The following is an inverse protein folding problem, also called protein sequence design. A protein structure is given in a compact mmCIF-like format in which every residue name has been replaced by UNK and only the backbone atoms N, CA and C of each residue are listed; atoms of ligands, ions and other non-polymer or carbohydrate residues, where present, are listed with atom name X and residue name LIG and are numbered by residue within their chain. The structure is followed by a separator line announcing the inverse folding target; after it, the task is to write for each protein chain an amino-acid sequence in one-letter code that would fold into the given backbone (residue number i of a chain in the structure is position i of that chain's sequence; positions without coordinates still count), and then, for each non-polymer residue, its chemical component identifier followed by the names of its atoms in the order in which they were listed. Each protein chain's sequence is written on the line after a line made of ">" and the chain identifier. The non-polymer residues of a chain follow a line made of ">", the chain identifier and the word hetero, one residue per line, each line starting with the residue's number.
data_IF_394636065022
#
_entry.id   IF_394636065022
#
_cell.length_a   1.000
_cell.length_b   1.000
_cell.length_c   1.000
_cell.angle_alpha   90.00
_cell.angle_beta   90.00
_cell.angle_gamma   90.00
#
_symmetry.space_group_name_H-M   'P 1'
#
loop_
_entity.id
_entity.type
_entity.pdbx_description
1 polymer ?
#
# COMPACT_ATOMS: atom_id res chain seq x y z
N UNK A 1 11.92 10.34 -10.67
CA UNK A 1 10.57 9.19 -10.87
C UNK A 1 10.24 9.68 -11.84
N UNK A 2 9.60 10.89 -11.93
CA UNK A 2 8.84 11.36 -12.90
C UNK A 2 8.81 11.95 -14.25
N UNK A 3 10.43 12.83 -14.08
CA UNK A 3 11.03 13.29 -14.97
C UNK A 3 11.48 12.41 -15.75
N UNK A 4 12.34 11.30 -15.32
CA UNK A 4 13.56 9.92 -15.52
C UNK A 4 12.16 8.40 -16.03
N UNK A 5 11.68 8.22 -14.96
CA UNK A 5 11.16 6.74 -15.30
C UNK A 5 9.55 6.63 -16.07
N UNK A 6 8.83 7.84 -15.69
CA UNK A 6 7.62 8.48 -16.16
C UNK A 6 7.54 9.01 -17.61
N UNK A 7 8.87 9.96 -17.70
CA UNK A 7 8.91 10.43 -19.18
C UNK A 7 7.92 12.00 -19.25
N UNK A 8 7.80 12.59 -18.47
CA UNK A 8 7.05 13.65 -18.37
C UNK A 8 8.52 14.69 -18.09
N UNK A 9 8.26 15.75 -18.92
CA UNK A 9 8.73 16.59 -19.53
C UNK A 9 9.28 17.76 -18.20
N UNK A 10 10.39 18.08 -17.95
CA UNK A 10 10.68 19.09 -16.89
C UNK A 10 10.08 20.03 -16.53
N UNK A 11 9.64 20.70 -17.90
CA UNK A 11 8.99 22.24 -17.97
C UNK A 11 7.47 22.03 -17.66
N UNK A 12 7.00 21.18 -18.11
CA UNK A 12 5.54 20.32 -17.77
C UNK A 12 5.76 20.21 -16.48
N UNK A 13 6.51 19.24 -15.87
CA UNK A 13 6.46 18.92 -14.47
C UNK A 13 6.46 20.42 -13.36
N UNK A 14 7.09 21.42 -13.78
CA UNK A 14 7.81 22.51 -12.80
C UNK A 14 6.09 23.77 -13.40
N UNK A 15 5.86 23.80 -14.37
CA UNK A 15 4.79 24.92 -14.53
C UNK A 15 3.29 24.51 -15.07
N UNK A 16 3.29 23.43 -15.36
CA UNK A 16 1.84 23.09 -16.00
C UNK A 16 1.17 22.01 -15.04
N UNK A 17 2.04 21.28 -14.14
CA UNK A 17 1.18 19.96 -13.08
C UNK A 17 0.59 20.57 -12.07
N UNK A 18 -0.47 20.30 -11.63
CA UNK A 18 -0.88 20.65 -9.94
C UNK A 18 -0.41 19.64 -9.22
N UNK A 19 -0.36 19.51 -8.61
CA UNK A 19 -0.08 18.67 -7.22
C UNK A 19 -1.48 17.31 -6.85
N UNK A 20 -2.36 17.49 -7.20
CA UNK A 20 -3.47 16.22 -7.54
C UNK A 20 -2.80 15.64 -8.81
N UNK A 21 -2.52 15.81 -9.43
CA UNK A 21 -2.24 15.82 -10.84
C UNK A 21 -0.90 14.66 -11.47
N UNK A 22 -0.22 15.17 -9.95
CA UNK A 22 1.58 14.61 -10.10
C UNK A 22 0.90 13.02 -9.10
N UNK A 23 0.08 13.32 -7.88
CA UNK A 23 -0.18 12.24 -7.36
C UNK A 23 -1.08 10.96 -7.82
N UNK A 24 -2.02 11.86 -8.92
CA UNK A 24 -3.15 10.74 -9.83
C UNK A 24 -1.91 9.91 -10.79
N UNK A 25 -1.01 10.85 -11.33
CA UNK A 25 0.23 10.23 -12.60
C UNK A 25 0.85 9.08 -11.31
N UNK A 26 1.49 9.47 -10.51
CA UNK A 26 2.22 8.31 -9.52
C UNK A 26 1.00 7.11 -9.53
N UNK A 27 -0.37 7.24 -9.15
CA UNK A 27 -0.81 6.06 -8.75
C UNK A 27 -0.77 5.70 -9.98
N UNK A 28 -1.19 5.99 -10.89
CA UNK A 28 -1.30 5.10 -12.62
C UNK A 28 -0.10 4.55 -12.89
N UNK A 29 1.26 5.35 -12.83
CA UNK A 29 2.40 4.34 -12.73
C UNK A 29 2.31 3.27 -11.92
N UNK A 30 2.30 3.26 -11.08
CA UNK A 30 2.56 2.53 -9.67
C UNK A 30 1.44 0.98 -10.08
N UNK A 31 0.17 1.33 -10.41
CA UNK A 31 -0.72 0.71 -10.74
C UNK A 31 -0.14 -0.17 -12.04
N UNK A 32 0.37 0.09 -12.83
CA UNK A 32 0.56 -0.38 -14.41
C UNK A 32 2.07 -1.17 -13.94
N UNK A 33 2.78 -0.69 -13.47
CA UNK A 33 4.12 -1.47 -13.38
C UNK A 33 3.71 -2.52 -12.05
N UNK A 34 2.55 -2.81 -11.25
CA UNK A 34 1.96 -4.09 -10.50
C UNK A 34 1.77 -4.94 -11.50
N UNK A 35 0.41 -4.57 -12.52
CA UNK A 35 -0.07 -5.18 -13.19
C UNK A 35 0.99 -5.89 -14.33
N UNK A 36 2.14 -5.27 -14.50
CA UNK A 36 3.12 -6.15 -15.44
C UNK A 36 3.71 -7.18 -14.90
N UNK A 37 3.95 -6.56 -13.54
CA UNK A 37 4.74 -7.47 -12.62
C UNK A 37 3.83 -8.79 -12.29
N UNK A 38 2.96 -8.40 -12.17
CA UNK A 38 1.72 -9.29 -11.89
C UNK A 38 1.41 -10.63 -13.18
N UNK A 39 1.24 -10.60 -14.30
CA UNK A 39 1.43 -10.99 -15.62
C UNK A 39 2.65 -11.59 -15.73
N UNK A 40 3.88 -11.29 -15.69
CA UNK A 40 4.99 -11.50 -15.90
C UNK A 40 4.94 -12.81 -14.51
N UNK A 41 4.66 -12.91 -13.18
CA UNK A 41 4.51 -13.70 -12.05
C UNK A 41 3.82 -14.93 -13.03
N UNK A 42 2.13 -14.71 -13.23
CA UNK A 42 1.56 -15.57 -13.74
C UNK A 42 2.09 -16.65 -14.76
N UNK A 43 2.76 -15.55 -16.13
CA UNK A 43 3.58 -16.02 -16.99
C UNK A 43 4.71 -17.34 -16.69
N UNK A 44 5.25 -16.95 -15.75
CA UNK A 44 6.74 -17.99 -15.20
C UNK A 44 6.01 -18.90 -14.56
N UNK A 45 5.17 -19.01 -13.69
CA UNK A 45 4.46 -19.95 -12.71
C UNK A 45 3.83 -20.62 -13.63
N UNK A 46 3.19 -20.64 -14.94
CA UNK A 46 2.77 -21.24 -15.76
C UNK A 46 3.06 -22.32 -16.63
N UNK A 47 4.79 -21.58 -16.86
CA UNK A 47 6.04 -22.05 -17.57
C UNK A 47 6.64 -23.35 -16.54
N UNK A 48 6.65 -22.84 -15.33
CA UNK A 48 7.39 -23.91 -14.68
C UNK A 48 6.54 -25.24 -14.19
N UNK A 49 5.32 -24.40 -14.56
CA UNK A 49 4.57 -25.55 -13.77
C UNK A 49 4.21 -26.59 -15.56
N UNK A 50 4.39 -26.18 -16.49
CA UNK A 50 4.72 -26.98 -17.67
C UNK A 50 5.59 -27.67 -17.88
N UNK A 51 7.05 -27.46 -17.16
CA UNK A 51 7.84 -27.71 -17.35
C UNK A 51 8.34 -28.64 -16.32
N UNK A 52 8.46 -28.79 -15.07
CA UNK A 52 8.11 -29.30 -13.91
C UNK A 52 7.23 -30.46 -13.74
N UNK A 53 6.35 -29.52 -14.15
CA UNK A 53 4.86 -30.58 -13.91
C UNK A 53 4.46 -29.96 -12.57
N UNK A 54 2.95 -29.85 -12.40
CA UNK A 54 2.21 -28.51 -11.03
C UNK A 54 2.31 -29.97 -9.75
N UNK A 55 2.69 -31.23 -9.58
CA UNK A 55 2.75 -32.11 -8.79
C UNK A 55 4.53 -31.58 -7.81
N UNK A 56 5.10 -31.68 -8.38
CA UNK A 56 6.33 -31.25 -7.94
C UNK A 56 6.11 -29.64 -7.58
N UNK A 57 6.13 -28.83 -7.92
CA UNK A 57 5.72 -27.86 -7.29
C UNK A 57 5.02 -27.93 -6.21
N UNK A 58 3.89 -28.61 -6.08
CA UNK A 58 3.10 -28.89 -4.72
C UNK A 58 4.45 -29.46 -3.79
N UNK A 59 5.03 -30.16 -4.19
CA UNK A 59 5.59 -31.04 -3.52
C UNK A 59 7.19 -29.87 -2.75
N UNK A 60 7.49 -29.05 -3.80
CA UNK A 60 8.39 -27.61 -3.23
C UNK A 60 7.40 -26.57 -2.49
N UNK A 61 6.46 -26.70 -2.22
CA UNK A 61 5.46 -25.58 -1.28
C UNK A 61 4.99 -24.42 -1.99
N UNK A 62 4.45 -24.60 -3.75
CA UNK A 62 4.58 -23.80 -4.30
C UNK A 62 3.15 -23.57 -5.13
N UNK A 63 2.35 -23.38 -4.32
CA UNK A 63 0.62 -23.46 -4.66
C UNK A 63 0.18 -22.40 -5.87
N UNK A 64 0.68 -21.51 -5.54
CA UNK A 64 -0.07 -20.36 -6.61
C UNK A 64 1.25 -19.25 -7.10
N UNK A 65 0.86 -18.83 -7.90
CA UNK A 65 2.13 -18.00 -8.06
C UNK A 65 2.76 -16.86 -7.23
N UNK A 66 1.72 -15.94 -6.25
CA UNK A 66 2.65 -14.91 -5.34
C UNK A 66 3.64 -16.30 -4.36
N UNK A 67 3.04 -17.54 -4.11
CA UNK A 67 4.29 -18.35 -3.47
C UNK A 67 5.99 -18.61 -4.35
N UNK A 68 5.91 -18.33 -5.67
CA UNK A 68 6.66 -18.20 -6.57
C UNK A 68 7.52 -17.41 -6.28
N UNK A 69 6.97 -16.01 -6.41
CA UNK A 69 7.64 -14.54 -6.50
C UNK A 69 6.48 -13.98 -5.59
N UNK A 70 6.92 -13.44 -3.98
CA UNK A 70 6.19 -12.66 -2.88
C UNK A 70 6.56 -11.55 -4.09
N UNK A 71 5.75 -10.79 -4.25
CA UNK A 71 5.98 -9.16 -4.41
C UNK A 71 5.85 -8.49 -3.29
N UNK A 72 6.34 -7.29 -2.91
CA UNK A 72 5.93 -5.89 -2.07
C UNK A 72 4.67 -5.35 -1.42
N UNK A 73 3.84 -5.59 -2.54
CA UNK A 73 2.56 -5.58 -2.45
C UNK A 73 1.58 -6.98 -2.12
N UNK A 74 2.50 -7.99 -2.06
CA UNK A 74 1.39 -9.17 -1.83
C UNK A 74 1.21 -9.24 -0.25
N UNK A 75 1.68 -8.75 0.77
CA UNK A 75 1.88 -8.71 1.59
C UNK A 75 0.36 -9.25 2.30
N UNK A 76 0.53 -9.90 3.44
CA UNK A 76 -0.97 -10.48 3.88
C UNK A 76 -1.62 -9.80 4.94
N UNK A 77 -0.88 -8.15 5.01
CA UNK A 77 -1.43 -7.25 5.96
C UNK A 77 -2.87 -7.27 5.44
N UNK A 78 -3.13 -6.98 4.11
CA UNK A 78 -4.52 -6.94 3.47
C UNK A 78 -5.46 -7.46 3.89
N UNK A 79 -5.58 -8.73 4.23
CA UNK A 79 -6.30 -9.77 4.18
C UNK A 79 -6.97 -9.84 5.89
N UNK A 80 -6.13 -9.51 6.97
CA UNK A 80 -6.69 -9.52 8.47
C UNK A 80 -7.23 -8.17 8.62
N UNK A 81 -8.58 -8.15 8.78
CA UNK A 81 -9.65 -7.41 9.77
C UNK A 81 -9.70 -7.64 10.41
N UNK A 82 -9.23 -6.39 11.19
CA UNK A 82 -8.47 -6.31 13.08
C UNK A 82 -9.50 -7.00 13.37
N UNK A 83 -9.25 -7.61 14.58
CA UNK A 83 -10.30 -8.43 15.56
C UNK A 83 -10.66 -7.31 16.15
N UNK A 84 -11.91 -7.74 16.94
CA UNK A 84 -13.24 -7.35 17.54
C UNK A 84 -12.08 -6.49 18.77
N UNK A 85 -11.44 -7.19 19.44
CA UNK A 85 -10.39 -6.84 20.11
C UNK A 85 -9.25 -5.60 19.71
N UNK A 86 -8.82 -5.71 18.69
CA UNK A 86 -7.52 -4.86 18.06
C UNK A 86 -8.33 -3.41 17.62
N UNK A 87 -9.78 -3.59 17.44
CA UNK A 87 -10.40 -2.04 17.02
C UNK A 87 -10.98 -2.09 18.60
N UNK A 88 -11.30 -2.73 19.30
CA UNK A 88 -11.56 -2.12 21.12
C UNK A 88 -10.39 -1.27 21.10
N UNK A 89 -9.12 -1.74 21.30
CA UNK A 89 -8.31 -1.06 21.72
C UNK A 89 -7.47 0.17 20.91
N UNK A 90 -8.15 -0.10 20.01
CA UNK A 90 -7.92 1.27 19.02
C UNK A 90 -8.89 2.49 19.55
N UNK A 91 -9.87 1.85 19.48
CA UNK A 91 -10.97 3.08 20.14
C UNK A 91 -10.89 3.43 21.02
N UNK A 92 -10.46 2.84 22.07
CA UNK A 92 -9.94 3.03 23.63
C UNK A 92 -8.63 3.96 23.31
N UNK A 93 -8.04 3.83 22.71
CA UNK A 93 -6.39 4.55 22.44
C UNK A 93 -7.08 6.09 21.80
N UNK A 94 -8.07 6.36 20.78
CA UNK A 94 -8.81 7.24 20.39
C UNK A 94 -9.28 8.44 21.00
N UNK A 95 -10.20 7.43 22.06
CA UNK A 95 -10.74 8.00 22.98
C UNK A 95 -9.99 8.97 24.35
N UNK A 96 -9.07 8.27 24.13
CA UNK A 96 -7.84 8.74 25.17
C UNK A 96 -7.34 10.27 24.83
N UNK A 97 -6.83 9.91 23.27
CA UNK A 97 -5.94 10.91 22.68
C UNK A 97 -6.78 12.15 22.60
N UNK A 98 -8.39 11.69 22.54
CA UNK A 98 -9.78 12.70 22.35
C UNK A 98 -9.70 13.64 23.62
N UNK A 99 -9.81 12.73 24.91
CA UNK A 99 -9.67 13.48 26.10
C UNK A 99 -8.41 14.20 26.45
N UNK A 100 -7.47 13.77 26.27
CA UNK A 100 -6.06 14.33 26.28
C UNK A 100 -5.82 16.33 25.73
N UNK A 101 -6.42 16.09 24.32
CA UNK A 101 -6.91 16.88 23.75
C UNK A 101 -7.94 18.11 23.62
N UNK A 102 -9.11 17.04 24.60
CA UNK A 102 -9.87 17.79 25.46
C UNK A 102 -9.48 18.99 26.19
N UNK A 103 -8.74 18.61 27.28
CA UNK A 103 -8.34 18.84 28.60
C UNK A 103 -7.09 20.29 27.97
N UNK A 104 -6.10 20.32 27.32
CA UNK A 104 -5.71 21.00 26.68
C UNK A 104 -6.47 22.32 26.40
N UNK A 105 -7.31 21.89 25.79
CA UNK A 105 -8.05 22.82 25.03
C UNK A 105 -8.77 23.87 26.14
N UNK A 106 -9.83 22.96 27.46
CA UNK A 106 -9.87 23.78 28.70
C UNK A 106 -9.09 24.54 29.41
N UNK A 107 -7.93 23.83 29.33
CA UNK A 107 -6.65 24.56 30.22
C UNK A 107 -6.02 25.71 29.62
N UNK A 108 -6.44 26.27 28.05
CA UNK A 108 -6.03 26.99 27.30
C UNK A 108 -7.09 28.24 27.52
N UNK A 109 -8.26 28.17 27.55
CA UNK A 109 -9.05 28.77 27.92
C UNK A 109 -9.27 29.38 29.06
N UNK A 110 -8.90 28.48 30.46
CA UNK A 110 -8.73 29.26 31.66
C UNK A 110 -7.41 29.92 31.67
N UNK A 111 -6.48 29.76 30.97
CA UNK A 111 -5.68 31.02 31.00
C UNK A 111 -5.48 32.38 30.40
N UNK A 112 -6.86 32.17 29.45
CA UNK A 112 -7.14 34.08 29.42
C UNK A 112 -7.84 34.75 29.86
N UNK A 113 -8.58 34.24 31.20
CA UNK A 113 -9.10 34.92 31.92
C UNK A 113 -8.91 35.18 33.61
N UNK A 114 -7.53 35.06 33.31
CA UNK A 114 -6.51 35.65 34.65
C UNK A 114 -5.28 36.90 33.38
#
# INVERSE_FOLDING_TARGET
>A
MLVGEIGIDRRTFFKDLRWWEVKAIIRGYNRRHRDVWSVARWQTYHLMAAQVGGKELEKAGIMSPTDLLPLPWDTKAASKLPTEEEVADMVAEIDAINKAGGMMAMNAENKKEE
#
